data_IF_860489649543
#
_entry.id   IF_860489649543
#
_cell.length_a   1.000
_cell.length_b   1.000
_cell.length_c   1.000
_cell.angle_alpha   90.00
_cell.angle_beta   90.00
_cell.angle_gamma   90.00
#
_symmetry.space_group_name_H-M   'P 1'
#
loop_
_entity.id
_entity.type
_entity.pdbx_description
1 polymer ?
#
# COMPACT_ATOMS: atom_id res chain seq x y z
N UNK A 1 -11.10 8.67 -0.42
CA UNK A 1 -10.04 8.99 -0.55
C UNK A 1 -9.36 9.65 -1.93
N UNK A 2 -8.67 10.81 -1.74
CA UNK A 2 -7.78 11.09 -2.68
C UNK A 2 -6.59 10.30 -3.50
N UNK A 3 -6.68 10.35 -4.43
CA UNK A 3 -4.99 9.41 -4.61
C UNK A 3 -4.39 10.88 -6.34
N UNK A 4 -3.82 11.76 -5.26
CA UNK A 4 -3.22 12.71 -5.92
C UNK A 4 -1.92 12.29 -6.21
N UNK A 5 -0.96 11.51 -5.64
CA UNK A 5 0.48 11.29 -6.11
C UNK A 5 0.73 9.77 -6.05
N UNK A 6 2.24 9.28 -6.28
CA UNK A 6 2.40 7.71 -5.82
C UNK A 6 3.77 7.76 -5.14
N UNK A 7 4.45 6.80 -5.08
CA UNK A 7 5.87 6.94 -4.92
C UNK A 7 6.09 5.76 -6.85
N UNK A 8 7.14 6.83 -6.77
CA UNK A 8 7.94 6.07 -7.83
C UNK A 8 9.57 5.79 -7.13
N UNK A 9 10.16 4.64 -8.51
CA UNK A 9 11.20 4.54 -8.60
C UNK A 9 12.01 5.36 -8.95
N UNK A 10 13.11 5.62 -8.06
CA UNK A 10 14.12 6.68 -8.62
C UNK A 10 15.21 5.96 -8.63
N UNK A 11 16.39 6.39 -9.10
CA UNK A 11 17.87 6.13 -9.26
C UNK A 11 18.36 6.19 -7.94
N UNK A 12 18.19 6.79 -7.21
CA UNK A 12 18.68 6.97 -5.38
C UNK A 12 17.71 5.45 -4.62
N UNK A 13 17.70 4.99 -3.85
CA UNK A 13 17.59 3.82 -3.22
C UNK A 13 16.11 4.84 -2.78
N UNK A 14 16.12 5.65 -2.25
CA UNK A 14 15.04 6.23 -1.79
C UNK A 14 13.42 7.05 -2.40
N UNK A 15 12.11 6.04 -2.82
CA UNK A 15 11.64 6.48 -3.40
C UNK A 15 10.64 7.95 -3.29
N UNK A 16 10.57 8.34 -4.37
CA UNK A 16 9.75 9.94 -4.26
C UNK A 16 8.82 10.21 -4.28
N UNK A 17 8.08 10.84 -4.22
CA UNK A 17 6.64 11.34 -4.50
C UNK A 17 6.79 11.66 -5.89
N UNK A 18 5.83 11.36 -6.64
CA UNK A 18 5.85 11.38 -8.35
C UNK A 18 4.23 12.05 -8.77
N UNK A 19 4.19 12.68 -9.92
CA UNK A 19 2.77 12.59 -10.44
C UNK A 19 1.90 11.22 -10.56
N UNK A 20 0.44 10.90 -10.38
CA UNK A 20 -0.03 9.90 -10.83
C UNK A 20 0.29 9.20 -12.16
N UNK A 21 -0.25 7.99 -12.45
CA UNK A 21 0.82 7.10 -14.14
C UNK A 21 0.04 7.56 -15.28
N UNK A 22 -1.05 9.00 -14.96
CA UNK A 22 -2.08 8.99 -15.82
C UNK A 22 -0.96 10.12 -16.62
N UNK A 23 -1.35 10.14 -17.93
CA UNK A 23 -0.99 10.95 -18.71
C UNK A 23 -1.06 12.64 -18.40
N UNK A 24 -1.94 12.42 -17.84
CA UNK A 24 -2.95 13.84 -17.76
C UNK A 24 -2.91 13.94 -16.00
N UNK A 25 -1.65 13.26 -15.67
CA UNK A 25 -1.86 13.26 -13.96
C UNK A 25 -3.51 13.65 -13.30
N UNK A 26 -4.28 13.25 -13.63
CA UNK A 26 -5.75 13.07 -12.76
C UNK A 26 -5.59 12.80 -11.38
N UNK A 27 -6.17 12.86 -10.53
CA UNK A 27 -6.31 12.52 -9.42
C UNK A 27 -7.37 11.22 -9.46
N UNK A 28 -7.51 10.29 -8.66
CA UNK A 28 -8.16 9.30 -8.45
C UNK A 28 -9.05 9.37 -6.90
N UNK A 29 -10.38 9.56 -7.05
CA UNK A 29 -11.43 9.01 -5.66
C UNK A 29 -11.52 7.79 -5.60
N UNK A 30 -11.79 7.35 -4.18
CA UNK A 30 -11.50 5.68 -3.91
C UNK A 30 -12.27 5.93 -2.92
N UNK A 31 -13.69 5.04 -2.79
CA UNK A 31 -14.50 5.18 -1.10
C UNK A 31 -13.48 4.06 -0.46
N UNK A 32 -13.49 4.79 0.67
CA UNK A 32 -12.91 4.22 2.13
C UNK A 32 -14.12 3.63 2.64
N UNK A 33 -13.91 2.15 2.56
CA UNK A 33 -14.48 1.29 3.71
C UNK A 33 -14.14 1.73 5.05
N UNK A 34 -15.45 2.02 5.97
CA UNK A 34 -15.02 1.98 7.60
C UNK A 34 -14.33 0.94 8.22
N UNK A 35 -14.35 0.06 7.50
CA UNK A 35 -13.64 -1.31 7.96
C UNK A 35 -12.05 -0.91 7.43
N UNK A 36 -11.60 0.06 6.72
CA UNK A 36 -10.25 0.20 6.34
C UNK A 36 -9.78 1.40 7.13
N UNK A 37 -11.00 2.02 7.43
CA UNK A 37 -10.25 3.12 8.51
C UNK A 37 -10.16 2.80 9.93
N UNK A 38 -10.91 2.01 10.17
CA UNK A 38 -10.46 1.84 11.84
C UNK A 38 -8.85 1.19 11.87
N UNK A 39 -8.76 -0.20 10.53
CA UNK A 39 -7.46 -0.48 10.44
C UNK A 39 -6.24 0.43 10.39
N UNK A 40 -6.59 1.33 9.52
CA UNK A 40 -5.59 2.63 9.85
C UNK A 40 -5.68 3.20 10.67
N UNK A 41 -6.06 3.64 11.91
CA UNK A 41 -6.43 4.32 12.37
C UNK A 41 -5.68 3.10 13.35
N UNK A 42 -5.84 1.80 13.94
CA UNK A 42 -5.04 0.87 14.93
C UNK A 42 -3.91 1.44 14.60
N UNK A 43 -3.35 1.19 13.32
CA UNK A 43 -2.04 1.15 12.39
C UNK A 43 -1.43 2.25 13.11
N UNK A 44 -1.93 3.39 12.80
CA UNK A 44 -1.45 4.72 13.37
C UNK A 44 -1.04 4.80 14.98
N UNK A 45 -1.90 4.38 15.49
CA UNK A 45 -1.83 4.55 17.05
C UNK A 45 -0.27 3.20 17.27
N UNK A 46 -0.43 2.07 16.69
CA UNK A 46 0.76 1.17 17.05
C UNK A 46 2.22 1.64 16.56
N UNK A 47 2.39 2.51 15.53
CA UNK A 47 3.41 2.40 14.36
C UNK A 47 3.28 4.17 14.76
N UNK A 48 2.72 4.83 15.09
CA UNK A 48 2.66 6.36 14.26
C UNK A 48 3.19 6.57 12.86
N UNK A 49 3.38 7.83 12.35
CA UNK A 49 3.40 7.95 11.09
C UNK A 49 5.32 8.56 10.77
N UNK A 50 5.47 7.51 9.77
CA UNK A 50 6.64 7.48 9.35
C UNK A 50 7.38 9.20 8.63
N UNK A 51 9.00 9.13 8.65
CA UNK A 51 9.32 11.06 8.49
C UNK A 51 8.97 11.72 7.51
N UNK A 52 8.28 10.81 6.22
CA UNK A 52 7.83 11.20 5.00
C UNK A 52 6.28 11.12 4.81
N UNK A 53 5.09 11.06 6.10
CA UNK A 53 4.18 11.23 6.43
C UNK A 53 3.71 9.54 5.65
N UNK A 54 4.13 8.61 5.24
CA UNK A 54 4.14 7.61 5.10
C UNK A 54 3.27 6.73 6.39
N UNK A 55 2.27 5.78 6.02
CA UNK A 55 2.18 5.17 7.26
C UNK A 55 2.84 4.30 7.09
N UNK A 56 2.88 3.06 6.19
CA UNK A 56 3.86 2.16 6.21
C UNK A 56 5.27 2.36 5.57
N UNK A 57 6.15 2.29 6.76
CA UNK A 57 7.46 2.29 6.77
C UNK A 57 7.98 0.61 7.06
N UNK A 58 9.61 0.80 7.03
CA UNK A 58 10.32 -0.43 7.30
C UNK A 58 10.63 0.21 9.00
N UNK A 59 11.43 -0.47 9.85
CA UNK A 59 11.89 -0.23 10.72
C UNK A 59 13.10 1.09 10.82
N UNK A 60 13.60 1.70 9.44
CA UNK A 60 14.56 2.55 9.57
C UNK A 60 13.82 3.62 9.20
N UNK A 61 12.29 3.71 9.26
CA UNK A 61 11.34 4.80 8.56
C UNK A 61 11.48 5.10 7.18
N UNK A 62 11.99 4.34 6.22
CA UNK A 62 11.75 3.90 4.96
C UNK A 62 10.78 3.48 4.51
N UNK A 63 10.35 3.61 2.92
CA UNK A 63 9.49 3.14 2.23
C UNK A 63 9.46 1.61 2.36
N UNK A 64 8.33 0.98 2.75
CA UNK A 64 8.21 -0.67 2.64
C UNK A 64 8.98 -0.85 0.65
N UNK A 65 9.88 -1.64 0.37
CA UNK A 65 10.21 -2.71 -0.74
C UNK A 65 9.39 -3.17 -1.51
N UNK A 66 8.60 -3.58 -2.83
CA UNK A 66 8.10 -4.44 -3.47
C UNK A 66 8.45 -5.95 -3.39
N UNK A 67 9.35 -6.33 -2.81
CA UNK A 67 10.16 -7.41 -2.77
C UNK A 67 9.65 -8.18 -1.09
N UNK A 68 10.49 -7.02 -0.29
CA UNK A 68 9.37 -7.15 1.30
C UNK A 68 7.91 -7.51 1.50
N UNK A 69 7.46 -6.45 0.40
CA UNK A 69 6.26 -6.74 0.87
C UNK A 69 5.27 -7.86 0.57
N UNK A 70 5.98 -8.03 -0.77
CA UNK A 70 5.37 -9.59 -1.42
C UNK A 70 5.69 -10.93 -0.40
N UNK A 71 6.99 -10.80 0.43
CA UNK A 71 7.32 -11.93 1.33
C UNK A 71 5.98 -11.43 2.54
N UNK A 72 6.31 -10.85 2.89
CA UNK A 72 5.14 -9.98 4.19
C UNK A 72 3.56 -10.62 3.64
N UNK A 73 3.23 -10.76 2.42
CA UNK A 73 2.08 -11.16 2.05
C UNK A 73 2.15 -12.67 2.20
N UNK A 74 2.67 -13.08 1.65
CA UNK A 74 3.11 -14.58 1.33
C UNK A 74 2.58 -15.25 3.16
N UNK A 75 3.68 -14.49 3.89
CA UNK A 75 3.74 -14.96 5.29
C UNK A 75 1.98 -15.04 6.10
N UNK A 76 1.73 -13.52 5.67
CA UNK A 76 0.63 -13.52 6.11
C UNK A 76 -0.97 -14.11 5.58
N UNK A 77 -0.93 -14.83 4.22
CA UNK A 77 -1.98 -15.11 2.90
C UNK A 77 -1.67 -16.69 3.60
N UNK A 78 -0.67 -17.27 3.57
CA UNK A 78 -0.16 -18.68 3.92
C UNK A 78 -1.73 -19.15 4.70
N UNK A 79 -1.32 -18.77 5.89
CA UNK A 79 -1.93 -19.68 7.23
C UNK A 79 -3.70 -19.51 6.79
N UNK A 80 -4.26 -18.79 5.97
CA UNK A 80 -5.64 -18.23 5.71
C UNK A 80 -6.06 -19.26 4.52
N UNK A 81 -4.74 -19.99 3.64
CA UNK A 81 -5.73 -21.04 2.53
C UNK A 81 -5.13 -20.47 1.37
N UNK A 82 -4.04 -18.79 1.36
CA UNK A 82 -4.06 -18.16 -0.04
C UNK A 82 -2.84 -19.25 -0.38
N UNK A 83 -2.99 -19.63 -2.16
CA UNK A 83 -2.22 -20.44 -3.08
C UNK A 83 -1.14 -19.56 -2.86
N UNK A 84 0.43 -19.33 -2.78
CA UNK A 84 1.45 -18.86 -3.14
C UNK A 84 2.09 -17.98 -3.91
N UNK A 85 1.07 -18.56 -5.33
CA UNK A 85 1.02 -17.89 -6.48
C UNK A 85 -0.52 -16.50 -6.74
N UNK A 86 -1.24 -16.81 -5.69
CA UNK A 86 -2.01 -15.64 -5.62
C UNK A 86 -1.68 -14.80 -5.10
N UNK A 87 -0.58 -13.56 -5.39
CA UNK A 87 0.04 -12.04 -5.09
C UNK A 87 -1.31 -11.62 -4.34
N UNK A 88 -0.26 -10.25 -3.93
CA UNK A 88 -1.64 -9.35 -3.45
C UNK A 88 -2.81 -8.86 -4.35
N UNK A 89 -2.31 -8.82 -5.65
CA UNK A 89 -3.34 -8.43 -6.75
C UNK A 89 -4.25 -9.12 -6.59
N UNK A 90 -4.55 -10.17 -5.94
CA UNK A 90 -5.98 -10.66 -5.17
C UNK A 90 -7.13 -10.17 -4.90
N UNK A 91 -6.13 -9.24 -3.74
CA UNK A 91 -7.55 -8.18 -2.86
C UNK A 91 -7.55 -7.48 -4.32
N UNK A 92 -7.44 -6.42 -5.34
CA UNK A 92 -7.70 -6.03 -6.18
C UNK A 92 -8.93 -6.41 -6.55
N UNK A 93 -8.26 -8.04 -7.72
CA UNK A 93 -9.73 -8.41 -7.99
C UNK A 93 -10.88 -8.47 -6.95
N UNK A 94 -10.68 -8.67 -5.78
CA UNK A 94 -11.91 -9.10 -4.86
C UNK A 94 -13.07 -7.52 -4.60
N UNK A 95 -11.83 -6.58 -4.67
CA UNK A 95 -12.33 -5.17 -4.67
C UNK A 95 -13.21 -4.40 -6.02
N UNK A 96 -12.40 -4.95 -7.05
CA UNK A 96 -13.15 -4.96 -8.23
C UNK A 96 -14.58 -5.67 -8.66
N UNK A 97 -14.45 -6.65 -8.34
CA UNK A 97 -15.87 -7.89 -7.88
C UNK A 97 -16.98 -7.78 -6.92
N UNK A 98 -16.12 -6.70 -5.91
CA UNK A 98 -17.48 -6.56 -4.96
C UNK A 98 -18.31 -5.35 -5.08
N UNK A 99 -17.55 -4.40 -6.19
CA UNK A 99 -18.24 -3.25 -6.94
C UNK A 99 -19.51 -3.10 -7.15
#
# INVERSE_FOLDING_TARGET
>A
MTIDRQLSRSSSDIPVFAPVKDRKNRPRRIPLPKVVVGALEEHIKDFGVGPSGLLFTNEKGLPVRQTTFSDIWQRAAGPVGIPKRAGFHLLRHFYASVL
#
